data_IF_211330386694
#
_entry.id   IF_211330386694
#
_cell.length_a   1.000
_cell.length_b   1.000
_cell.length_c   1.000
_cell.angle_alpha   90.00
_cell.angle_beta   90.00
_cell.angle_gamma   90.00
#
_symmetry.space_group_name_H-M   'P 1'
#
loop_
_entity.id
_entity.type
_entity.pdbx_description
1 polymer ?
#
# COMPACT_ATOMS: atom_id res chain seq x y z
N UNK A 1 -14.20 -23.10 -3.01
CA UNK A 1 -12.69 -23.25 -3.93
C UNK A 1 -11.58 -23.45 -2.90
N UNK A 2 -10.75 -24.43 -3.23
CA UNK A 2 -9.93 -25.33 -2.31
C UNK A 2 -8.62 -24.30 -2.19
N UNK A 3 -7.86 -24.30 -1.86
CA UNK A 3 -6.16 -24.21 -1.56
C UNK A 3 -5.71 -24.12 -3.12
N UNK A 4 -5.67 -25.52 -3.57
CA UNK A 4 -5.01 -25.03 -4.74
C UNK A 4 -5.39 -24.36 -6.01
N UNK A 5 -6.97 -24.53 -5.61
CA UNK A 5 -7.26 -23.58 -6.72
C UNK A 5 -7.47 -22.38 -6.43
N UNK A 6 -7.10 -21.81 -5.45
CA UNK A 6 -6.55 -20.36 -4.94
C UNK A 6 -5.34 -20.40 -5.14
N UNK A 7 -3.81 -21.24 -5.01
CA UNK A 7 -3.13 -21.13 -5.38
C UNK A 7 -2.51 -20.78 -6.77
N UNK A 8 -3.49 -21.91 -7.73
CA UNK A 8 -3.24 -21.96 -9.79
C UNK A 8 -3.86 -20.40 -9.66
N UNK A 9 -4.48 -19.63 -9.16
CA UNK A 9 -5.71 -18.36 -9.69
C UNK A 9 -4.51 -17.74 -10.52
N UNK A 10 -4.61 -17.64 -11.26
CA UNK A 10 -3.63 -16.07 -12.37
C UNK A 10 -4.02 -14.55 -12.29
N UNK A 11 -4.95 -14.39 -11.31
CA UNK A 11 -5.94 -13.36 -10.89
C UNK A 11 -5.02 -12.45 -10.60
N UNK A 12 -4.72 -11.30 -11.55
CA UNK A 12 -4.01 -10.08 -11.26
C UNK A 12 -3.44 -9.69 -10.18
N UNK A 13 -2.46 -9.74 -8.88
CA UNK A 13 -3.14 -8.10 -8.42
C UNK A 13 -1.89 -7.18 -8.51
N UNK A 14 -2.63 -6.17 -7.96
CA UNK A 14 -2.46 -4.24 -8.00
C UNK A 14 -1.27 -4.27 -6.84
N UNK A 15 -0.53 -3.24 -7.16
CA UNK A 15 0.07 -2.65 -6.51
C UNK A 15 0.08 -1.29 -6.49
N UNK A 16 -0.43 -0.78 -5.48
CA UNK A 16 -1.19 0.64 -5.35
C UNK A 16 -0.59 1.56 -4.47
N UNK A 17 -0.18 2.79 -4.83
CA UNK A 17 -0.26 4.12 -3.96
C UNK A 17 -1.43 5.18 -3.84
N UNK A 18 -1.86 5.22 -2.16
CA UNK A 18 -2.66 5.99 -2.30
C UNK A 18 -2.37 6.91 -1.09
N UNK A 19 -2.93 7.87 -1.47
CA UNK A 19 -2.88 9.67 -0.33
C UNK A 19 -4.43 9.11 0.47
N UNK A 20 -4.12 9.60 1.69
CA UNK A 20 -5.70 10.14 2.61
C UNK A 20 -5.34 10.44 3.44
N UNK A 21 -6.49 10.75 4.44
CA UNK A 21 -6.04 11.77 5.66
C UNK A 21 -6.83 10.72 6.66
N UNK A 22 -6.08 10.83 7.57
CA UNK A 22 -6.35 9.86 8.88
C UNK A 22 -6.36 10.18 10.03
N UNK A 23 -7.07 10.67 10.76
CA UNK A 23 -6.87 11.45 12.35
C UNK A 23 -6.55 12.70 11.98
N UNK A 24 -6.75 13.81 10.79
CA UNK A 24 -6.47 14.66 10.72
C UNK A 24 -4.82 15.03 10.20
N UNK A 25 -4.36 14.40 9.76
CA UNK A 25 -3.19 13.89 9.38
C UNK A 25 -3.13 13.33 7.68
N UNK A 26 -2.60 13.94 6.77
CA UNK A 26 -2.13 14.01 5.67
C UNK A 26 -1.48 12.42 5.69
N UNK A 27 -1.41 11.56 4.96
CA UNK A 27 -0.90 9.96 5.04
C UNK A 27 -0.79 9.92 3.52
N UNK A 28 0.45 8.81 3.26
CA UNK A 28 0.31 7.97 2.40
C UNK A 28 0.55 6.34 2.82
N UNK A 29 -0.30 5.84 1.91
CA UNK A 29 0.73 4.53 1.83
C UNK A 29 0.24 3.27 0.29
N UNK A 30 1.32 2.54 0.67
CA UNK A 30 1.54 1.21 -0.62
C UNK A 30 0.62 0.33 -0.16
N UNK A 31 0.31 -0.44 -1.06
CA UNK A 31 -1.00 -1.36 -0.49
C UNK A 31 -1.33 -2.79 -1.48
N UNK A 32 -1.15 -3.78 -1.69
CA UNK A 32 -1.55 -5.14 -2.78
C UNK A 32 -3.13 -5.31 -2.70
N UNK A 33 -3.80 -5.84 -3.46
CA UNK A 33 -5.03 -6.04 -3.69
C UNK A 33 -5.38 -6.57 -4.77
N UNK A 34 -6.81 -7.59 -4.75
CA UNK A 34 -6.96 -8.18 -6.03
C UNK A 34 -7.84 -8.12 -6.47
N UNK A 35 -8.56 -7.08 -5.84
CA UNK A 35 -10.01 -6.23 -6.88
C UNK A 35 -8.89 -5.41 -8.22
N UNK A 36 -9.91 -5.50 -9.07
CA UNK A 36 -10.14 -4.50 -9.87
C UNK A 36 -10.19 -3.09 -9.93
N UNK A 37 -10.53 -2.32 -8.85
CA UNK A 37 -11.28 -1.71 -9.06
C UNK A 37 -10.91 -1.11 -7.05
N UNK A 38 -9.34 -0.74 -7.29
CA UNK A 38 -8.63 -0.09 -6.03
C UNK A 38 -9.27 0.89 -4.71
N UNK A 39 -10.24 1.15 -5.72
CA UNK A 39 -11.04 2.80 -4.83
C UNK A 39 -12.22 1.80 -3.88
N UNK A 40 -13.04 0.97 -4.26
CA UNK A 40 -13.95 0.25 -3.72
C UNK A 40 -13.45 0.18 -2.19
N UNK A 41 -12.15 -0.47 -1.65
CA UNK A 41 -11.50 -0.37 -0.69
C UNK A 41 -11.75 0.55 0.12
N UNK A 42 -11.16 2.11 -0.26
CA UNK A 42 -11.22 3.17 0.39
C UNK A 42 -12.21 4.13 0.67
N UNK A 43 -13.11 3.59 -0.63
CA UNK A 43 -14.41 4.20 -0.27
C UNK A 43 -15.22 3.19 0.96
N UNK A 44 -14.92 2.48 1.19
CA UNK A 44 -15.51 1.61 2.63
C UNK A 44 -15.14 2.43 3.95
N UNK A 45 -13.91 2.84 3.66
CA UNK A 45 -13.26 3.65 4.97
C UNK A 45 -13.68 4.76 5.12
N UNK A 46 -14.22 5.69 4.05
CA UNK A 46 -14.64 7.04 3.52
C UNK A 46 -16.23 6.58 4.53
N UNK A 47 -16.56 6.09 4.12
CA UNK A 47 -17.89 5.83 4.83
C UNK A 47 -18.20 5.56 5.90
N UNK A 48 -17.30 4.74 6.48
CA UNK A 48 -17.03 4.33 7.84
C UNK A 48 -16.71 5.39 8.42
N UNK A 49 -16.05 6.39 8.24
CA UNK A 49 -15.23 7.65 8.77
C UNK A 49 -14.21 7.61 9.10
N UNK A 50 -13.57 6.54 8.91
CA UNK A 50 -12.17 6.35 9.25
C UNK A 50 -11.16 7.35 8.69
N UNK A 51 -11.36 7.96 7.08
CA UNK A 51 -10.69 8.46 6.52
C UNK A 51 -11.49 9.86 6.38
N UNK A 52 -10.89 10.79 6.17
CA UNK A 52 -12.11 12.00 5.87
C UNK A 52 -11.55 12.28 3.99
N UNK A 53 -10.87 11.79 3.50
CA UNK A 53 -10.54 11.75 2.04
C UNK A 53 -9.35 10.77 1.52
N UNK A 54 -9.48 10.67 0.18
CA UNK A 54 -8.44 9.71 -0.23
C UNK A 54 -8.53 10.09 -1.89
N UNK A 55 -7.02 9.58 -2.29
CA UNK A 55 -6.62 9.84 -3.50
C UNK A 55 -5.93 8.41 -4.60
N UNK A 56 -6.38 8.15 -5.33
CA UNK A 56 -5.27 7.02 -5.91
C UNK A 56 -4.26 7.33 -6.76
N UNK A 57 -3.03 7.49 -6.63
CA UNK A 57 -2.03 8.30 -7.27
C UNK A 57 -1.64 7.06 -8.98
N UNK A 58 -1.48 5.50 -8.57
CA UNK A 58 -0.94 5.20 -9.27
C UNK A 58 -1.10 3.90 -8.86
N UNK A 59 -1.39 2.80 -9.67
CA UNK A 59 -1.16 1.47 -9.51
C UNK A 59 -0.28 0.65 -10.63
N UNK A 60 0.13 -0.65 -10.56
CA UNK A 60 0.75 -1.51 -11.33
C UNK A 60 0.02 -2.60 -11.26
N UNK A 61 0.05 -3.74 -12.24
CA UNK A 61 -0.42 -5.16 -12.20
C UNK A 61 0.64 -5.98 -11.94
N UNK A 62 0.87 -7.19 -11.27
CA UNK A 62 1.24 -8.48 -11.04
C UNK A 62 1.31 -9.31 -11.48
N UNK A 63 1.23 -10.59 -11.92
CA UNK A 63 0.44 -11.96 -12.40
C UNK A 63 0.43 -12.43 -11.21
N UNK A 64 0.52 -12.23 -10.11
CA UNK A 64 0.02 -13.39 -8.53
C UNK A 64 0.32 -12.24 -7.42
N UNK A 65 -0.21 -12.90 -6.51
CA UNK A 65 -0.13 -12.78 -5.34
C UNK A 65 1.22 -12.44 -4.52
N UNK A 66 1.79 -13.37 -4.49
CA UNK A 66 3.21 -13.95 -4.41
C UNK A 66 4.55 -12.55 -4.74
N UNK A 67 4.15 -12.31 -6.53
CA UNK A 67 5.04 -11.02 -7.28
C UNK A 67 4.47 -9.70 -6.26
N UNK A 68 3.21 -9.75 -6.03
CA UNK A 68 3.13 -7.98 -5.23
C UNK A 68 3.02 -7.85 -4.08
N UNK A 69 3.11 -8.96 -3.44
CA UNK A 69 3.85 -9.07 -2.09
C UNK A 69 4.71 -8.80 -2.00
N UNK A 70 5.46 -9.40 -3.06
CA UNK A 70 7.24 -9.23 -2.77
C UNK A 70 7.75 -7.73 -2.80
N UNK A 71 7.00 -7.35 -4.19
CA UNK A 71 7.44 -6.23 -4.41
C UNK A 71 6.71 -4.95 -3.15
N UNK A 72 6.12 -5.19 -2.77
CA UNK A 72 5.28 -4.20 -1.74
C UNK A 72 6.44 -3.70 -0.64
N UNK A 73 6.95 -5.45 0.19
CA UNK A 73 7.81 -5.39 0.86
C UNK A 73 9.00 -4.77 0.85
N UNK A 74 9.52 -5.25 -0.45
CA UNK A 74 10.74 -4.63 -0.94
C UNK A 74 10.79 -3.12 -1.06
N UNK A 75 9.42 -2.70 -1.39
CA UNK A 75 9.14 -1.00 -1.46
C UNK A 75 9.51 -0.51 0.25
N UNK A 76 8.68 -1.20 0.80
CA UNK A 76 8.34 -0.38 2.62
C UNK A 76 10.01 -1.10 2.95
N UNK A 77 10.90 -1.70 2.62
CA UNK A 77 12.43 -1.77 3.14
C UNK A 77 12.70 -0.34 2.85
N UNK A 78 13.07 -0.55 1.44
CA UNK A 78 13.43 1.11 0.78
C UNK A 78 13.23 2.16 1.60
N UNK A 79 11.78 2.31 1.56
CA UNK A 79 11.30 3.58 1.89
C UNK A 79 11.36 4.05 3.59
N UNK A 80 11.91 3.00 4.36
CA UNK A 80 12.31 2.89 5.56
C UNK A 80 13.61 3.06 5.95
N UNK A 81 14.48 2.95 4.69
CA UNK A 81 16.32 2.82 4.79
C UNK A 81 16.12 4.22 4.43
N UNK A 82 15.51 4.66 3.53
CA UNK A 82 15.74 5.99 2.63
C UNK A 82 15.45 7.15 3.51
N UNK A 83 14.50 6.93 4.07
CA UNK A 83 13.56 8.22 4.98
C UNK A 83 13.31 7.96 6.30
N UNK A 84 14.05 6.67 6.72
CA UNK A 84 13.67 6.33 8.28
C UNK A 84 12.34 6.04 8.72
N UNK A 85 12.04 5.36 9.32
CA UNK A 85 10.83 4.69 9.92
C UNK A 85 11.36 4.61 11.38
N UNK A 86 9.63 3.57 12.10
CA UNK A 86 9.79 3.39 13.78
C UNK A 86 10.76 2.43 13.95
N UNK A 87 11.46 2.52 14.97
CA UNK A 87 12.37 0.92 15.04
C UNK A 87 12.01 1.06 16.34
N UNK A 88 11.78 -0.65 16.05
CA UNK A 88 11.16 -1.83 16.65
C UNK A 88 11.91 -2.11 17.52
N UNK A 89 11.83 -2.46 18.92
CA UNK A 89 12.80 -2.83 20.00
C UNK A 89 13.48 -4.33 19.57
N UNK A 90 13.13 -5.00 18.37
CA UNK A 90 13.90 -5.93 17.90
C UNK A 90 15.37 -5.46 16.76
N UNK A 91 15.37 -4.13 16.70
CA UNK A 91 16.01 -3.16 15.92
C UNK A 91 15.60 -2.98 14.41
N UNK A 92 14.48 -3.86 14.54
CA UNK A 92 14.19 -3.42 12.96
C UNK A 92 13.63 -1.92 12.75
N UNK A 93 13.72 -1.25 11.87
CA UNK A 93 12.73 0.21 10.90
C UNK A 93 11.85 -0.44 10.54
N UNK A 94 10.13 -0.26 10.89
CA UNK A 94 9.30 -0.36 9.68
C UNK A 94 8.96 0.59 9.13
N UNK A 95 8.41 0.32 8.57
CA UNK A 95 7.50 1.27 7.25
C UNK A 95 6.74 2.86 8.13
N UNK A 96 6.35 1.97 8.57
CA UNK A 96 4.88 3.29 9.40
C UNK A 96 6.08 4.36 10.51
N UNK A 97 5.53 5.52 10.25
CA UNK A 97 6.34 6.55 10.95
C UNK A 97 5.34 7.53 12.08
N UNK A 98 3.91 7.02 12.22
CA UNK A 98 3.25 7.33 13.47
C UNK A 98 2.06 6.13 13.71
N UNK A 99 1.60 6.68 14.10
CA UNK A 99 0.13 5.65 15.01
C UNK A 99 -1.21 6.37 15.02
N UNK A 100 -1.76 5.68 14.49
CA UNK A 100 -3.38 6.12 14.25
C UNK A 100 -4.49 5.71 15.75
N UNK A 101 -5.15 6.65 15.79
CA UNK A 101 -6.19 6.05 17.15
C UNK A 101 -7.09 4.58 16.44
N UNK A 102 -7.35 4.72 14.77
CA UNK A 102 -8.11 3.75 14.44
C UNK A 102 -7.13 3.28 13.69
N UNK A 103 -7.16 2.01 14.29
CA UNK A 103 -6.44 0.62 13.86
C UNK A 103 -7.15 -0.93 13.24
N UNK A 104 -7.31 -0.53 11.74
CA UNK A 104 -8.26 -1.65 11.07
C UNK A 104 -6.86 -2.13 10.05
N UNK A 105 -7.41 -3.37 9.82
CA UNK A 105 -6.80 -4.13 8.83
C UNK A 105 -6.47 -3.62 7.43
N UNK A 106 -5.34 -2.95 7.23
CA UNK A 106 -4.82 -2.52 5.86
C UNK A 106 -4.17 -1.10 5.88
N UNK A 107 -4.92 -0.99 7.39
CA UNK A 107 -4.20 0.82 7.64
C UNK A 107 -3.25 0.89 8.79
N UNK A 108 -2.49 -0.33 8.86
CA UNK A 108 -1.12 -0.35 9.79
C UNK A 108 -0.17 0.45 9.31
N UNK A 109 0.03 0.34 7.97
CA UNK A 109 1.64 0.47 7.58
C UNK A 109 1.46 1.75 6.66
N UNK A 110 1.05 2.90 7.53
CA UNK A 110 1.36 3.94 7.06
C UNK A 110 2.03 5.07 7.52
N UNK A 111 2.12 6.17 6.14
CA UNK A 111 3.11 7.56 6.56
C UNK A 111 2.71 8.60 6.59
N UNK A 112 3.46 9.39 7.15
CA UNK A 112 3.04 11.25 6.98
C UNK A 112 3.13 11.44 5.53
N UNK A 113 2.71 11.98 5.05
CA UNK A 113 2.65 12.61 3.33
C UNK A 113 4.02 13.40 3.81
N UNK A 114 4.90 13.47 2.53
CA UNK A 114 5.99 13.97 2.06
C UNK A 114 6.12 14.01 0.87
N UNK A 115 6.42 14.98 -0.06
CA UNK A 115 6.68 14.92 -1.54
C UNK A 115 7.65 13.55 -2.25
N UNK A 116 8.66 14.27 -1.01
CA UNK A 116 9.91 13.35 -1.79
C UNK A 116 9.26 11.67 -1.96
N UNK A 117 9.10 11.31 -0.71
CA UNK A 117 8.55 10.27 -0.82
C UNK A 117 7.67 9.39 -0.87
N UNK A 118 6.65 10.50 -1.40
CA UNK A 118 5.44 9.83 -2.64
C UNK A 118 6.27 9.95 -3.70
N UNK A 119 6.98 10.42 -4.26
CA UNK A 119 7.84 10.92 -5.85
C UNK A 119 8.23 9.17 -5.41
N UNK A 120 9.19 8.98 -4.41
CA UNK A 120 9.93 8.00 -5.16
C UNK A 120 9.01 6.35 -5.33
N UNK A 121 7.52 6.63 -4.36
CA UNK A 121 7.14 5.19 -4.53
C UNK A 121 6.35 5.11 -5.41
N UNK A 122 5.74 6.37 -6.20
CA UNK A 122 5.68 5.92 -7.38
C UNK A 122 6.14 5.91 -8.73
N UNK A 123 7.57 6.32 -8.36
CA UNK A 123 8.47 5.88 -9.51
C UNK A 123 8.80 4.59 -9.31
N UNK A 124 8.60 3.70 -8.09
CA UNK A 124 8.75 2.60 -8.26
C UNK A 124 7.75 1.45 -8.63
N UNK A 125 6.78 1.56 -8.09
CA UNK A 125 5.32 1.36 -8.63
C UNK A 125 5.68 1.66 -10.41
N UNK A 126 5.57 2.69 -10.70
CA UNK A 126 5.50 2.76 -12.09
C UNK A 126 6.29 1.90 -12.87
N UNK A 127 7.74 1.43 -12.43
CA UNK A 127 8.59 0.90 -12.88
C UNK A 127 8.81 -0.20 -12.57
N UNK A 128 7.80 -0.95 -11.80
CA UNK A 128 8.02 -2.04 -10.86
C UNK A 128 6.35 -3.00 -11.41
N UNK A 129 6.31 -3.56 -12.34
CA UNK A 129 4.89 -4.01 -12.84
C UNK A 129 4.85 -3.42 -13.85
N UNK A 130 2.89 -3.77 -14.60
CA UNK A 130 2.71 -3.73 -15.93
C UNK A 130 1.37 -2.73 -15.71
N UNK A 131 1.26 -1.74 -16.51
CA UNK A 131 -0.03 -0.66 -16.67
C UNK A 131 -1.02 -1.24 -17.00
N UNK A 132 -1.15 -2.24 -17.97
CA UNK A 132 -1.71 -3.04 -18.59
C UNK A 132 -2.30 -4.34 -17.88
N UNK A 133 -3.87 -4.88 -17.69
CA UNK A 133 -3.58 -6.43 -17.72
C UNK A 133 -3.95 -7.06 -19.35
N UNK A 134 -2.81 -7.56 -19.22
CA UNK A 134 -3.14 -8.92 -20.42
C UNK A 134 -2.78 -10.36 -20.40
#
# INVERSE_FOLDING_TARGET
MNLEQVLSRRDPYQLYLVLFKIDGQNSYKPGITGYDDVTKRFESYLEEGIISDFKILTSSYFSNIEEAYKAEQKLFVEVADKFGGYKHKDGRTRFHNFYTKNKYNGITEIRKYNQDEVNYCQDYIDNNGRKEYN
#
